data_IF_440877642270
#
_entry.id   IF_440877642270
#
_cell.length_a   1.000
_cell.length_b   1.000
_cell.length_c   1.000
_cell.angle_alpha   90.00
_cell.angle_beta   90.00
_cell.angle_gamma   90.00
#
_symmetry.space_group_name_H-M   'P 1'
#
loop_
_entity.id
_entity.type
_entity.pdbx_description
1 polymer ?
#
# COMPACT_ATOMS: atom_id res chain seq x y z
N UNK A 1 8.51 -37.89 11.41
CA UNK A 1 7.65 -37.12 10.58
C UNK A 1 7.52 -35.97 11.63
N UNK A 2 8.56 -34.38 11.14
CA UNK A 2 8.38 -33.47 12.31
C UNK A 2 7.49 -32.36 11.10
N UNK A 3 6.10 -32.00 11.46
CA UNK A 3 5.56 -30.85 10.87
C UNK A 3 5.53 -29.77 11.59
N UNK A 4 7.13 -28.78 11.99
CA UNK A 4 6.84 -27.59 11.95
C UNK A 4 6.49 -26.77 11.48
N UNK A 5 5.34 -26.64 11.27
CA UNK A 5 4.41 -24.84 10.97
C UNK A 5 4.95 -23.86 11.79
N UNK A 6 6.00 -23.67 11.61
CA UNK A 6 6.69 -22.34 12.00
C UNK A 6 6.32 -21.14 10.86
N UNK A 7 5.35 -20.17 10.40
CA UNK A 7 5.41 -19.01 10.00
C UNK A 7 4.26 -18.39 10.45
N UNK A 8 4.12 -17.75 11.55
CA UNK A 8 3.10 -16.71 12.03
C UNK A 8 4.11 -15.64 11.27
N UNK A 9 4.22 -15.24 10.31
CA UNK A 9 4.59 -13.78 9.45
C UNK A 9 4.57 -13.17 10.22
N UNK A 10 5.03 -12.56 11.29
CA UNK A 10 4.61 -10.99 11.74
C UNK A 10 4.64 -10.16 10.52
N UNK A 11 4.01 -9.67 9.41
CA UNK A 11 4.22 -8.61 8.42
C UNK A 11 4.56 -7.43 9.46
N UNK A 12 5.50 -7.43 9.24
CA UNK A 12 5.75 -5.53 9.20
C UNK A 12 5.68 -4.88 7.89
N UNK A 13 4.92 -4.12 7.93
CA UNK A 13 4.98 -3.29 6.85
C UNK A 13 4.69 -1.90 6.95
N UNK A 14 6.16 -1.13 6.32
CA UNK A 14 6.61 -0.23 6.10
C UNK A 14 6.61 0.88 4.78
N UNK A 15 6.36 2.38 4.72
CA UNK A 15 6.51 2.85 3.67
C UNK A 15 7.12 4.39 3.82
N UNK A 16 7.86 4.83 2.52
CA UNK A 16 9.16 5.91 2.62
C UNK A 16 8.54 7.28 1.65
N UNK A 17 8.32 8.39 2.30
CA UNK A 17 7.71 9.02 1.38
C UNK A 17 8.97 10.18 1.17
N UNK A 18 9.26 10.45 -0.28
CA UNK A 18 9.98 11.37 -0.06
C UNK A 18 9.12 12.65 -1.16
N UNK A 19 9.55 13.81 -0.98
CA UNK A 19 9.38 14.67 -2.02
C UNK A 19 10.27 14.58 -3.30
N UNK A 20 9.30 15.65 -4.43
CA UNK A 20 9.94 15.85 -4.76
C UNK A 20 11.59 16.14 -5.80
N UNK A 21 12.43 16.74 -4.15
CA UNK A 21 13.87 16.82 -4.27
C UNK A 21 14.20 15.29 -3.63
N UNK A 22 13.91 14.67 -3.60
CA UNK A 22 13.64 13.23 -2.92
C UNK A 22 14.86 13.26 -1.56
N UNK A 23 14.03 14.10 -0.95
CA UNK A 23 14.53 14.83 0.41
C UNK A 23 13.31 13.96 1.17
N UNK A 24 14.33 13.28 2.49
CA UNK A 24 12.82 12.08 2.85
C UNK A 24 11.93 13.10 3.80
N UNK A 25 10.79 12.70 3.73
CA UNK A 25 9.75 13.30 4.24
C UNK A 25 8.98 12.81 5.60
N UNK A 26 9.17 11.56 5.77
CA UNK A 26 8.25 10.36 6.31
C UNK A 26 8.91 8.93 5.97
N UNK A 27 8.79 8.65 7.49
CA UNK A 27 8.65 7.03 7.07
C UNK A 27 7.69 6.62 7.63
N UNK A 28 6.64 5.82 7.44
CA UNK A 28 5.68 5.01 8.31
C UNK A 28 6.03 3.78 8.03
N UNK A 29 5.77 2.77 9.50
CA UNK A 29 5.83 1.76 9.45
C UNK A 29 4.64 1.32 10.61
N UNK A 30 4.14 0.07 10.10
CA UNK A 30 3.45 -0.57 10.73
C UNK A 30 3.32 -2.06 10.94
N UNK A 31 3.18 -2.40 12.23
CA UNK A 31 2.93 -3.69 12.73
C UNK A 31 1.90 -4.19 12.39
N UNK A 32 1.52 -5.04 11.11
CA UNK A 32 0.44 -5.85 10.90
C UNK A 32 0.41 -7.12 11.67
N UNK A 33 -0.56 -7.34 12.61
CA UNK A 33 -1.12 -8.83 13.29
C UNK A 33 -0.97 -9.62 12.15
N UNK A 34 -0.59 -10.89 11.70
CA UNK A 34 -0.99 -11.78 10.71
C UNK A 34 -2.04 -11.74 9.74
N UNK A 35 -1.28 -11.05 8.95
CA UNK A 35 -1.79 -10.38 7.30
C UNK A 35 -1.16 -11.04 6.48
N UNK A 36 -2.43 -11.71 5.04
CA UNK A 36 -1.22 -11.86 4.12
C UNK A 36 -0.46 -10.98 3.50
N UNK A 37 0.69 -10.98 2.80
CA UNK A 37 1.59 -10.23 2.20
C UNK A 37 0.43 -9.11 1.62
N UNK A 38 -0.55 -9.40 0.66
CA UNK A 38 -1.57 -8.82 -0.19
C UNK A 38 -2.03 -7.79 0.53
N UNK A 39 -2.87 -8.07 1.44
CA UNK A 39 -3.46 -7.19 2.45
C UNK A 39 -2.47 -6.46 3.13
N UNK A 40 -1.02 -6.48 3.53
CA UNK A 40 -0.83 -6.06 4.09
C UNK A 40 -0.01 -4.79 3.06
N UNK A 41 0.24 -5.11 1.86
CA UNK A 41 0.74 -4.24 1.29
C UNK A 41 -0.79 -3.05 0.64
N UNK A 42 -1.77 -3.61 0.63
CA UNK A 42 -3.22 -2.61 0.50
C UNK A 42 -2.72 -1.53 1.62
N UNK A 43 -2.71 -2.19 2.78
CA UNK A 43 -2.67 -1.27 4.05
C UNK A 43 -1.51 -0.42 3.72
N UNK A 44 -0.24 -0.35 3.70
CA UNK A 44 0.87 0.23 3.56
C UNK A 44 0.44 1.55 2.27
N UNK A 45 -0.12 1.18 1.15
CA UNK A 45 -0.75 1.96 0.17
C UNK A 45 -1.99 2.84 0.82
N UNK A 46 -2.42 2.32 1.47
CA UNK A 46 -3.86 3.13 2.88
C UNK A 46 -3.50 4.11 3.03
N UNK A 47 -2.57 3.52 4.20
CA UNK A 47 -1.90 4.94 4.89
C UNK A 47 -0.63 5.52 4.58
N UNK A 48 0.35 5.33 3.29
CA UNK A 48 0.69 6.44 2.95
C UNK A 48 0.12 7.29 2.19
N UNK A 49 -0.71 6.85 1.30
CA UNK A 49 -2.04 8.00 0.94
C UNK A 49 -2.41 8.67 1.86
N UNK A 50 -3.09 8.52 2.64
CA UNK A 50 -3.62 9.29 4.09
C UNK A 50 -2.28 10.38 4.60
N UNK A 51 -0.83 9.50 4.97
CA UNK A 51 -0.34 10.63 5.60
C UNK A 51 0.40 11.54 4.23
N UNK A 52 0.88 11.23 3.40
CA UNK A 52 0.74 12.32 1.78
C UNK A 52 -0.01 13.10 2.42
N UNK A 53 -1.86 12.63 2.15
CA UNK A 53 -2.46 14.05 2.03
C UNK A 53 -2.41 14.28 3.52
N UNK A 54 -1.99 14.11 4.52
CA UNK A 54 -2.01 15.21 5.37
C UNK A 54 -0.54 16.32 5.75
N UNK A 55 0.33 15.57 4.86
CA UNK A 55 1.43 16.78 4.48
C UNK A 55 1.08 17.60 3.08
N UNK A 56 -0.21 17.34 2.70
CA UNK A 56 -0.72 18.19 1.65
C UNK A 56 -0.32 18.13 0.61
N UNK A 57 0.46 17.44 0.12
CA UNK A 57 0.97 16.52 -1.24
C UNK A 57 0.51 16.77 -2.15
N UNK A 58 0.32 17.13 -3.57
CA UNK A 58 -0.50 17.27 -4.51
C UNK A 58 -0.05 16.38 -5.92
N UNK A 59 1.12 15.61 -5.88
CA UNK A 59 1.59 15.00 -6.43
C UNK A 59 2.43 13.88 -5.99
N UNK A 60 1.90 12.41 -5.55
CA UNK A 60 2.58 11.03 -5.09
C UNK A 60 3.19 9.92 -5.81
N UNK A 61 4.10 9.74 -5.98
CA UNK A 61 4.77 8.19 -6.96
C UNK A 61 4.59 7.15 -5.63
N UNK A 62 3.54 6.40 -6.23
CA UNK A 62 3.42 5.31 -5.57
C UNK A 62 3.90 3.88 -5.70
N UNK A 63 5.29 3.46 -5.36
CA UNK A 63 5.79 2.40 -5.84
C UNK A 63 5.09 1.14 -5.13
N UNK A 64 4.78 0.01 -5.94
CA UNK A 64 4.57 -1.09 -5.45
C UNK A 64 5.36 -2.03 -6.49
N UNK A 65 5.51 -3.36 -5.52
CA UNK A 65 6.33 -4.37 -6.18
C UNK A 65 5.49 -5.45 -6.36
N UNK A 66 3.94 -5.64 -5.61
CA UNK A 66 2.91 -6.38 -6.43
C UNK A 66 2.10 -6.34 -7.52
N UNK A 67 2.41 -7.00 -8.76
CA UNK A 67 1.58 -6.74 -9.75
C UNK A 67 -0.05 -6.94 -9.43
N UNK A 68 -0.02 -8.03 -8.56
CA UNK A 68 -1.99 -7.37 -7.95
C UNK A 68 -2.12 -7.36 -7.49
N UNK A 69 -1.44 -6.21 -6.70
CA UNK A 69 -2.38 -4.73 -5.94
C UNK A 69 -2.26 -3.87 -7.05
N UNK A 70 -0.59 -3.58 -7.79
CA UNK A 70 -1.11 -2.80 -8.98
C UNK A 70 -2.33 -3.04 -9.93
N UNK A 71 -2.60 -4.75 -10.61
CA UNK A 71 -3.78 -4.51 -10.88
C UNK A 71 -5.39 -3.88 -10.48
N UNK A 72 -5.18 -3.91 -8.97
CA UNK A 72 -6.38 -3.93 -8.79
C UNK A 72 -6.64 -2.53 -8.40
N UNK A 73 -5.12 -2.06 -8.03
CA UNK A 73 -5.57 -0.01 -8.46
C UNK A 73 -6.26 -0.01 -9.07
N UNK A 74 -5.64 -0.32 -10.55
CA UNK A 74 -6.00 -0.16 -11.74
C UNK A 74 -7.56 -0.49 -12.40
N UNK A 75 -7.91 -2.26 -11.71
CA UNK A 75 -9.43 -2.91 -12.37
C UNK A 75 -9.79 -2.91 -11.18
N UNK A 76 -10.90 -2.27 -10.82
CA UNK A 76 -11.72 -2.80 -9.67
C UNK A 76 -12.46 -3.85 -9.92
N UNK A 77 -12.73 -5.24 -9.03
CA UNK A 77 -13.02 -6.23 -9.25
C UNK A 77 -12.61 -7.27 -9.98
N UNK A 78 -10.57 -7.36 -9.98
CA UNK A 78 -10.48 -8.22 -11.24
C UNK A 78 -10.25 -9.20 -9.78
N UNK A 79 -10.54 -9.64 -8.23
CA UNK A 79 -11.12 -10.48 -7.63
C UNK A 79 -10.04 -10.94 -6.12
N UNK A 80 -10.73 -10.73 -5.08
CA UNK A 80 -11.11 -10.87 -4.29
C UNK A 80 -11.52 -10.79 -3.35
N UNK A 81 -12.52 -11.36 -2.24
CA UNK A 81 -13.55 -10.51 -0.94
C UNK A 81 -12.70 -10.19 0.27
N UNK A 82 -11.58 -10.61 0.26
CA UNK A 82 -10.45 -10.44 1.17
C UNK A 82 -9.44 -9.01 0.68
N UNK A 83 -10.13 -7.83 1.44
CA UNK A 83 -9.32 -6.71 1.09
C UNK A 83 -10.52 -5.51 0.42
N UNK A 84 -11.50 -6.09 -0.31
CA UNK A 84 -12.25 -4.61 -1.14
C UNK A 84 -12.42 -3.61 -0.59
N UNK A 85 -12.85 -3.45 1.13
CA UNK A 85 -12.91 -2.77 1.77
C UNK A 85 -12.00 -1.33 1.51
N UNK A 86 -10.46 -2.23 1.44
CA UNK A 86 -9.05 -0.99 1.57
C UNK A 86 -9.09 -0.51 0.35
N UNK A 87 -9.32 -1.52 -0.91
CA UNK A 87 -9.43 -1.12 -2.39
C UNK A 87 -10.33 0.28 -2.06
N UNK A 88 -11.60 0.14 -2.19
CA UNK A 88 -12.56 1.31 -1.92
C UNK A 88 -11.92 2.67 -1.73
N UNK A 89 -11.22 2.06 -0.26
CA UNK A 89 -10.66 3.36 0.48
C UNK A 89 -9.83 4.38 -0.16
N UNK A 90 -8.90 3.36 -0.56
CA UNK A 90 -7.29 3.42 -1.51
C UNK A 90 -7.81 4.36 -2.73
N UNK A 91 -9.05 3.68 -3.41
CA UNK A 91 -9.64 4.58 -4.40
C UNK A 91 -10.50 6.17 -4.43
N UNK A 92 -10.98 5.77 -3.20
CA UNK A 92 -11.71 7.04 -2.69
C UNK A 92 -10.66 8.22 -2.20
N UNK A 93 -9.59 7.83 -2.14
CA UNK A 93 -8.51 8.83 -1.97
C UNK A 93 -7.36 9.12 -3.27
N UNK A 94 -7.40 7.76 -4.03
CA UNK A 94 -7.23 8.35 -6.00
C UNK A 94 -8.00 9.28 -6.33
N UNK A 95 -9.27 9.54 -6.18
CA UNK A 95 -10.01 10.48 -6.72
C UNK A 95 -10.15 11.64 -6.24
N UNK A 96 -9.51 12.44 -5.35
CA UNK A 96 -9.02 13.78 -4.68
C UNK A 96 -8.58 14.48 -5.66
N UNK A 97 -8.34 15.88 -5.77
CA UNK A 97 -7.98 16.37 -6.44
C UNK A 97 -6.14 16.51 -6.18
N UNK A 98 -5.39 15.08 -7.13
CA UNK A 98 -4.10 15.36 -6.74
C UNK A 98 -3.71 14.18 -7.49
N UNK A 99 -2.55 14.59 -8.01
CA UNK A 99 -1.71 13.64 -8.90
C UNK A 99 -1.17 12.12 -8.55
N UNK A 100 -1.85 11.29 -8.42
CA UNK A 100 -1.20 9.62 -7.96
C UNK A 100 -0.75 8.92 -9.20
N UNK A 101 1.12 8.59 -9.13
CA UNK A 101 1.29 7.60 -10.13
C UNK A 101 1.37 6.77 -9.28
N UNK A 102 1.60 5.33 -10.01
CA UNK A 102 1.55 4.19 -9.18
C UNK A 102 2.36 3.50 -10.57
N UNK A 103 3.65 3.07 -9.62
CA UNK A 103 4.57 2.81 -10.57
C UNK A 103 4.82 0.94 -9.79
N UNK A 104 5.16 0.19 -10.51
CA UNK A 104 5.55 -1.25 -10.31
C UNK A 104 7.01 -1.11 -10.54
N UNK A 105 7.71 -1.43 -9.46
CA UNK A 105 8.57 -1.90 -9.08
C UNK A 105 8.91 -3.74 -9.60
N UNK A 106 10.05 -4.44 -10.58
CA UNK A 106 9.98 -5.89 -10.45
C UNK A 106 11.31 -6.56 -10.55
#
# INVERSE_FOLDING_TARGET
>A
MDGAYKEVRVAGCGGVIRDSNGVWRGGFAKNLDICSVYIAELCVVLEGLRYARRLEFNRIELEVDSSVVNQELRQPGYGRPLGGALVMRIRSLLELEWEVVINHSY
#
